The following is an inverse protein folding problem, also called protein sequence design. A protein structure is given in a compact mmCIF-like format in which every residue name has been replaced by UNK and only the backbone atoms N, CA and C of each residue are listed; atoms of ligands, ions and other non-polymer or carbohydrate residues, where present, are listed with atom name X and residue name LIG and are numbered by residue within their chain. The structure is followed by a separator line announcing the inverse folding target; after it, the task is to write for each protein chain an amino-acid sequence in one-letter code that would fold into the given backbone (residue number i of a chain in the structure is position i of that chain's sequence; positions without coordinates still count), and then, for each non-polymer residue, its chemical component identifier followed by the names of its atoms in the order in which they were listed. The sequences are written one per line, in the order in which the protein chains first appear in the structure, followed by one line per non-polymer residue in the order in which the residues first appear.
data_IF_142883041540
#
_entry.id   IF_142883041540
#
_cell.length_a   1.000
_cell.length_b   1.000
_cell.length_c   1.000
_cell.angle_alpha   90.00
_cell.angle_beta   90.00
_cell.angle_gamma   90.00
#
_symmetry.space_group_name_H-M   'P 1'
#
loop_
_entity.id
_entity.type
_entity.pdbx_description
1 polymer ?
#
# COMPACT_ATOMS: atom_id res chain seq x y z
N UNK A 1 20.59 3.50 2.43
CA UNK A 1 20.13 2.35 2.48
C UNK A 1 18.57 2.29 2.54
N UNK A 2 18.26 1.40 2.01
CA UNK A 2 16.91 1.35 1.38
C UNK A 2 16.28 -0.15 2.08
N UNK A 3 15.25 0.03 3.12
CA UNK A 3 14.64 -0.47 3.92
C UNK A 3 13.23 -0.19 4.13
N UNK A 4 12.46 -1.95 4.36
CA UNK A 4 10.57 -1.72 4.78
C UNK A 4 10.47 -2.98 5.81
N UNK A 5 9.14 -2.34 6.21
CA UNK A 5 8.91 -2.76 7.66
C UNK A 5 7.29 -3.19 7.22
N UNK A 6 7.23 -4.11 7.72
CA UNK A 6 5.47 -4.49 7.62
C UNK A 6 5.04 -4.73 9.32
N UNK A 7 3.57 -4.29 9.01
CA UNK A 7 3.12 -4.60 10.10
C UNK A 7 1.23 -4.87 9.95
N UNK A 8 0.93 -5.69 11.20
CA UNK A 8 -0.91 -6.16 10.75
C UNK A 8 -1.00 -7.25 10.57
N UNK A 9 -2.34 -7.87 10.90
CA UNK A 9 -2.78 -9.13 10.95
C UNK A 9 -4.18 -9.58 9.66
N UNK A 10 -3.83 -10.50 9.02
CA UNK A 10 -4.60 -11.01 8.05
C UNK A 10 -6.13 -10.46 8.28
N UNK A 11 -6.64 -10.58 9.51
CA UNK A 11 -7.96 -10.34 10.38
C UNK A 11 -8.07 -8.93 10.93
N UNK A 12 -6.87 -8.13 11.01
CA UNK A 12 -6.79 -7.22 11.57
C UNK A 12 -7.64 -5.67 10.94
N UNK A 13 -7.56 -4.80 11.31
CA UNK A 13 -8.34 -3.28 11.03
C UNK A 13 -7.42 -2.94 9.77
N UNK A 14 -6.15 -3.44 9.64
CA UNK A 14 -5.62 -2.90 8.42
C UNK A 14 -3.74 -3.30 8.42
N UNK A 15 -3.65 -3.55 7.29
CA UNK A 15 -2.10 -3.31 6.77
C UNK A 15 -1.01 -2.17 6.69
N UNK A 16 0.12 -2.05 7.26
CA UNK A 16 0.75 -0.96 7.08
C UNK A 16 2.57 -1.45 6.55
N UNK A 17 2.68 -0.74 5.45
CA UNK A 17 3.78 -0.68 5.25
C UNK A 17 4.67 0.59 5.23
N UNK A 18 5.76 0.49 5.91
CA UNK A 18 6.58 1.60 6.12
C UNK A 18 8.34 1.70 5.57
N UNK A 19 8.96 2.56 4.86
CA UNK A 19 9.47 2.32 3.45
C UNK A 19 10.65 3.72 3.73
N UNK A 20 11.85 3.21 4.34
CA UNK A 20 12.75 4.38 4.51
C UNK A 20 14.13 4.20 3.59
N UNK A 21 14.45 5.27 3.72
CA UNK A 21 15.64 5.41 2.58
C UNK A 21 15.39 6.20 1.14
N UNK A 22 14.31 6.32 0.84
CA UNK A 22 14.20 7.19 -0.13
C UNK A 22 14.03 8.59 -0.55
N UNK A 23 15.27 8.86 -1.35
CA UNK A 23 15.45 10.20 -1.60
C UNK A 23 14.01 11.16 -1.83
N UNK A 24 14.25 12.45 -1.52
CA UNK A 24 13.03 13.23 -1.58
C UNK A 24 12.87 13.44 -3.27
N UNK A 25 11.90 13.95 -3.83
CA UNK A 25 11.45 14.72 -4.82
C UNK A 25 11.23 13.32 -5.65
N UNK A 26 11.09 12.01 -5.50
CA UNK A 26 10.76 11.10 -6.43
C UNK A 26 9.36 11.02 -6.56
N UNK A 27 8.84 10.73 -7.39
CA UNK A 27 7.65 11.15 -7.70
C UNK A 27 6.80 9.99 -7.80
N UNK A 28 5.51 9.85 -6.74
CA UNK A 28 4.84 8.58 -6.20
C UNK A 28 3.54 8.80 -5.67
N UNK A 29 2.64 8.21 -6.74
CA UNK A 29 0.50 8.72 -6.42
C UNK A 29 0.13 7.70 -5.81
N UNK A 30 -0.82 7.44 -5.48
CA UNK A 30 -1.87 6.27 -4.51
C UNK A 30 -2.28 5.47 -6.00
N UNK A 31 -2.69 6.06 -6.88
CA UNK A 31 -3.41 5.38 -8.27
C UNK A 31 -2.15 4.52 -8.39
N UNK A 32 -0.60 4.70 -8.68
CA UNK A 32 0.20 3.71 -9.52
C UNK A 32 0.43 3.03 -8.24
N UNK A 33 0.29 3.03 -6.80
CA UNK A 33 0.10 1.99 -5.92
C UNK A 33 -0.54 0.82 -6.16
N UNK A 34 -1.76 1.46 -5.91
CA UNK A 34 -3.15 0.61 -6.20
C UNK A 34 -3.06 -0.25 -7.65
N UNK A 35 -2.57 0.39 -8.83
CA UNK A 35 -2.60 -0.32 -10.64
C UNK A 35 -1.54 -1.32 -9.82
N UNK A 36 -0.45 -1.07 -9.58
CA UNK A 36 0.52 -2.45 -8.97
C UNK A 36 -0.11 -3.56 -8.19
N UNK A 37 -0.53 -2.89 -7.16
CA UNK A 37 -1.52 -4.14 -6.09
C UNK A 37 -2.33 -4.84 -6.71
N UNK A 38 -3.01 -4.22 -7.65
CA UNK A 38 -4.43 -4.72 -8.28
C UNK A 38 -3.61 -5.96 -9.37
N UNK A 39 -2.43 -5.48 -9.69
CA UNK A 39 -1.38 -7.03 -10.26
C UNK A 39 -1.63 -8.26 -9.72
N UNK A 40 -1.36 -7.87 -8.03
CA UNK A 40 -1.50 -9.24 -7.55
C UNK A 40 -2.54 -10.47 -7.51
N UNK A 41 -3.67 -10.02 -8.22
CA UNK A 41 -4.65 -10.88 -8.45
C UNK A 41 -4.75 -11.02 -9.54
N UNK A 42 -4.10 -11.11 -10.95
CA UNK A 42 -3.85 -11.56 -12.27
C UNK A 42 -3.18 -12.93 -11.62
N UNK A 43 -3.73 -13.93 -12.38
CA UNK A 43 -2.46 -15.57 -12.39
C UNK A 43 -3.84 -16.44 -12.35
N UNK A 44 -3.28 -17.45 -12.98
CA UNK A 44 -4.09 -18.64 -13.41
C UNK A 44 -4.44 -19.77 -12.02
N UNK A 45 -5.25 -19.79 -11.23
CA UNK A 45 -6.13 -20.02 -10.04
C UNK A 45 -6.10 -19.30 -8.92
N UNK A 46 -6.20 -18.13 -9.13
CA UNK A 46 -6.83 -16.83 -8.69
C UNK A 46 -8.30 -16.85 -8.55
N UNK A 47 -8.94 -16.68 -7.58
CA UNK A 47 -10.59 -17.37 -7.67
C UNK A 47 -11.33 -15.96 -7.51
N UNK A 48 -12.67 -15.63 -7.84
CA UNK A 48 -13.37 -14.74 -8.27
C UNK A 48 -13.30 -13.63 -7.33
N UNK A 49 -13.22 -14.27 -5.74
CA UNK A 49 -13.16 -13.37 -4.45
C UNK A 49 -12.62 -12.56 -4.52
N UNK A 50 -10.98 -12.54 -5.09
CA UNK A 50 -10.08 -11.76 -5.07
C UNK A 50 -10.02 -10.53 -6.19
N UNK A 51 -10.99 -10.79 -7.50
CA UNK A 51 -11.19 -10.02 -8.46
C UNK A 51 -11.67 -8.70 -7.69
N UNK A 52 -12.84 -8.73 -6.70
CA UNK A 52 -13.63 -7.43 -6.14
C UNK A 52 -13.44 -7.32 -4.91
N UNK A 53 -12.47 -7.52 -3.98
CA UNK A 53 -11.82 -6.73 -3.28
C UNK A 53 -11.04 -5.83 -3.65
N UNK A 54 -11.44 -4.73 -3.33
CA UNK A 54 -10.45 -3.80 -3.60
C UNK A 54 -9.66 -3.01 -2.39
N UNK A 55 -8.36 -3.10 -2.38
CA UNK A 55 -7.21 -2.92 -1.46
C UNK A 55 -7.40 -1.13 -1.23
N UNK A 56 -8.17 -0.43 -0.41
CA UNK A 56 -8.21 0.68 -0.44
C UNK A 56 -6.54 1.25 0.48
N UNK A 57 -6.10 1.98 -0.23
CA UNK A 57 -4.69 2.47 -0.12
C UNK A 57 -4.86 3.78 0.59
N UNK A 58 -4.31 4.10 1.55
CA UNK A 58 -4.02 6.05 1.92
C UNK A 58 -2.18 6.13 2.34
N UNK A 59 -2.02 6.75 1.67
CA UNK A 59 -0.61 7.47 1.94
C UNK A 59 -0.43 8.07 3.48
N UNK A 60 0.10 7.69 4.70
CA UNK A 60 -0.17 8.51 5.91
C UNK A 60 0.89 9.31 5.80
N UNK A 61 2.28 9.07 5.59
CA UNK A 61 3.35 9.72 5.85
C UNK A 61 4.22 9.85 4.28
N UNK A 62 5.35 10.58 4.68
CA UNK A 62 6.17 10.63 3.43
C UNK A 62 6.69 11.49 2.16
N UNK A 63 4.98 11.58 2.18
CA UNK A 63 4.68 11.60 0.13
C UNK A 63 3.94 13.17 0.85
N UNK A 64 4.14 14.34 -0.27
CA UNK A 64 3.28 15.53 -0.14
C UNK A 64 3.53 16.17 -2.08
N UNK A 65 1.97 16.07 -2.22
CA UNK A 65 1.82 16.99 -3.79
C UNK A 65 2.55 15.81 -4.80
N UNK A 66 2.94 14.50 -4.26
CA UNK A 66 2.58 13.05 -5.19
C UNK A 66 4.42 13.09 -5.23
N UNK A 67 5.15 13.64 -4.19
CA UNK A 67 6.74 13.59 -3.94
C UNK A 67 7.16 13.03 -3.01
N UNK A 68 7.96 12.23 -2.85
CA UNK A 68 8.48 12.08 -1.47
C UNK A 68 9.25 13.17 -0.65
N UNK A 69 8.91 13.01 0.21
CA UNK A 69 9.98 14.08 1.22
C UNK A 69 11.08 13.92 1.97
N UNK A 70 11.88 12.38 1.72
CA UNK A 70 12.86 11.71 2.04
C UNK A 70 12.91 10.81 3.54
N UNK A 71 11.63 11.65 4.65
CA UNK A 71 11.64 11.26 5.81
C UNK A 71 10.87 9.52 5.10
N UNK A 72 10.73 8.38 6.09
CA UNK A 72 9.80 7.58 5.87
C UNK A 72 8.80 7.35 5.27
N UNK A 73 8.42 7.03 4.51
CA UNK A 73 6.80 6.70 3.78
C UNK A 73 5.95 5.79 4.32
N UNK A 74 4.81 6.19 4.87
CA UNK A 74 3.94 4.83 5.54
C UNK A 74 2.85 4.72 4.51
N UNK A 75 2.15 3.68 4.03
CA UNK A 75 1.40 3.43 3.39
C UNK A 75 0.08 2.35 4.40
N UNK A 76 -1.07 2.44 4.38
CA UNK A 76 -1.70 2.17 5.28
C UNK A 76 -3.05 1.38 4.33
N UNK A 77 -2.92 -0.29 4.00
CA UNK A 77 -4.06 -0.94 3.09
C UNK A 77 -5.11 -1.15 4.43
N UNK A 78 -6.06 -0.64 3.99
CA UNK A 78 -7.59 -0.63 4.78
C UNK A 78 -8.04 -2.54 4.19
N UNK A 79 -8.69 -3.42 5.99
CA UNK A 79 -9.52 -4.17 5.32
C UNK A 79 -10.48 -4.20 5.48
N UNK A 80 -11.18 -4.34 4.34
CA UNK A 80 -12.71 -4.20 4.10
C UNK A 80 -13.70 -4.84 4.66
N UNK A 81 -13.44 -5.62 5.52
CA UNK A 81 -14.38 -6.44 6.24
C UNK A 81 -14.03 -6.05 7.57
N UNK A 82 -13.46 -5.44 7.90
CA UNK A 82 -13.46 -5.10 9.22
C UNK A 82 -14.13 -4.91 10.50
N UNK A 83 -15.43 -3.69 9.46
CA UNK A 83 -16.10 -3.43 10.20
C UNK A 83 -17.61 -4.12 9.50
N UNK A 84 -17.72 -5.15 8.54
CA UNK A 84 -18.92 -5.73 8.42
C UNK A 84 -18.86 -6.73 9.17
#
# INVERSE_FOLDING_TARGET
MLRFLTAGESHGQALVAVVEGLPAGMEITVEEIQTEMARRRLGYGRGPRQRFEQDELTIIGGVRHGRTLGSPVVIEIKNSEWFR
#
